data_IF_096913849228
#
_entry.id   IF_096913849228
#
_cell.length_a   1.000
_cell.length_b   1.000
_cell.length_c   1.000
_cell.angle_alpha   90.00
_cell.angle_beta   90.00
_cell.angle_gamma   90.00
#
_symmetry.space_group_name_H-M   'P 1'
#
loop_
_entity.id
_entity.type
_entity.pdbx_description
1 polymer ?
#
# COMPACT_ATOMS: atom_id res chain seq x y z
N UNK A 1 -43.89 30.18 43.39
CA UNK A 1 -45.40 30.19 43.13
C UNK A 1 -46.14 28.93 44.80
N UNK A 2 -44.73 27.74 44.65
CA UNK A 2 -44.95 26.86 45.53
C UNK A 2 -45.27 26.68 46.72
N UNK A 3 -44.71 27.93 47.58
CA UNK A 3 -44.65 28.84 48.98
C UNK A 3 -45.85 29.12 49.17
N UNK A 4 -46.70 29.86 48.65
CA UNK A 4 -48.10 30.57 48.72
C UNK A 4 -49.06 29.19 49.00
N UNK A 5 -49.26 28.56 47.75
CA UNK A 5 -50.16 27.18 48.56
C UNK A 5 -49.73 26.32 49.99
N UNK A 6 -48.74 26.11 50.06
CA UNK A 6 -47.99 25.83 51.04
C UNK A 6 -48.57 26.47 52.62
N UNK A 7 -48.40 27.54 52.23
CA UNK A 7 -48.59 28.92 53.16
C UNK A 7 -49.71 28.83 53.68
N UNK A 8 -50.79 28.84 52.01
CA UNK A 8 -52.05 28.68 52.76
C UNK A 8 -52.94 27.30 53.42
N UNK A 9 -52.28 26.08 53.19
CA UNK A 9 -52.65 25.44 54.04
C UNK A 9 -52.47 25.37 55.45
N UNK A 10 -50.99 25.84 56.33
CA UNK A 10 -50.71 25.69 57.41
C UNK A 10 -51.02 26.85 57.60
N UNK A 11 -51.65 28.10 56.95
CA UNK A 11 -52.38 28.80 57.59
C UNK A 11 -53.77 28.94 57.75
N UNK A 12 -54.69 27.95 57.60
CA UNK A 12 -55.64 27.28 57.51
C UNK A 12 -55.71 26.42 58.33
N UNK A 13 -54.80 25.32 58.84
CA UNK A 13 -54.73 24.28 59.62
C UNK A 13 -54.26 25.03 61.13
N UNK A 14 -53.90 26.33 61.05
CA UNK A 14 -53.09 27.41 62.03
C UNK A 14 -54.52 28.11 62.43
N UNK A 15 -55.50 28.40 61.24
CA UNK A 15 -56.62 29.17 62.08
C UNK A 15 -57.90 28.16 62.29
N UNK A 16 -57.18 26.58 62.23
CA UNK A 16 -58.33 26.19 62.88
C UNK A 16 -58.10 25.59 64.15
N UNK A 17 -56.52 25.73 64.44
CA UNK A 17 -55.98 25.22 66.01
C UNK A 17 -56.26 26.76 66.68
N UNK A 18 -56.36 28.06 66.27
CA UNK A 18 -56.65 29.26 66.95
C UNK A 18 -58.08 29.49 67.25
N UNK A 19 -59.15 28.62 66.39
CA UNK A 19 -61.07 28.42 66.52
C UNK A 19 -60.87 27.31 67.54
N UNK A 20 -60.00 26.23 67.83
CA UNK A 20 -59.92 25.28 69.10
C UNK A 20 -59.40 25.86 70.18
N UNK A 21 -58.41 26.89 70.23
CA UNK A 21 -57.60 27.23 71.59
C UNK A 21 -58.84 28.37 72.05
N UNK A 22 -59.30 28.96 71.11
CA UNK A 22 -60.36 30.63 71.37
C UNK A 22 -61.90 29.68 71.66
N UNK A 23 -62.59 28.61 71.39
CA UNK A 23 -63.31 28.22 71.46
C UNK A 23 -63.80 28.25 73.24
N UNK A 24 -65.05 28.30 73.52
CA UNK A 24 -65.87 27.93 75.00
C UNK A 24 -65.85 26.70 74.97
N UNK A 25 -65.11 26.12 75.78
CA UNK A 25 -65.19 24.67 76.85
C UNK A 25 -66.25 24.70 77.40
N UNK A 26 -67.77 24.21 76.99
CA UNK A 26 -68.82 23.78 77.57
C UNK A 26 -68.10 22.10 78.52
N UNK A 27 -67.26 21.55 78.43
CA UNK A 27 -66.49 20.80 79.18
C UNK A 27 -65.55 20.32 79.10
N UNK A 28 -64.35 20.30 79.79
CA UNK A 28 -63.10 20.83 79.48
C UNK A 28 -62.79 19.39 79.15
N UNK A 29 -61.90 19.52 77.95
CA UNK A 29 -61.22 18.34 76.91
C UNK A 29 -62.05 17.68 76.22
N UNK A 30 -63.52 17.90 76.02
CA UNK A 30 -64.26 16.97 75.52
C UNK A 30 -65.21 17.73 74.60
N UNK A 31 -65.54 19.18 75.19
CA UNK A 31 -66.57 19.62 74.10
C UNK A 31 -66.40 21.25 74.29
N UNK A 32 -65.90 21.64 72.70
CA UNK A 32 -65.52 22.98 72.68
C UNK A 32 -66.55 23.48 71.25
N UNK A 33 -67.40 24.48 72.10
CA UNK A 33 -68.11 25.55 71.23
C UNK A 33 -67.55 26.64 70.41
N UNK A 34 -67.54 26.29 68.99
CA UNK A 34 -66.99 26.99 68.19
C UNK A 34 -67.86 27.65 67.45
N UNK A 35 -67.43 29.34 66.47
CA UNK A 35 -68.31 29.71 66.04
C UNK A 35 -68.94 29.33 64.66
N UNK A 36 -70.00 28.55 64.15
CA UNK A 36 -70.33 28.31 63.33
C UNK A 36 -69.99 28.21 62.15
N UNK A 37 -70.11 29.86 61.64
CA UNK A 37 -69.35 30.72 60.37
C UNK A 37 -67.84 30.46 60.19
N UNK A 38 -67.47 30.92 61.47
CA UNK A 38 -65.53 30.80 61.09
C UNK A 38 -65.05 29.40 60.92
N UNK A 39 -65.69 28.24 61.31
CA UNK A 39 -65.65 26.80 61.25
C UNK A 39 -66.04 26.43 59.71
N UNK A 40 -66.87 26.49 59.04
CA UNK A 40 -67.78 26.72 57.61
C UNK A 40 -66.59 27.70 56.80
N UNK A 41 -66.03 28.79 57.01
CA UNK A 41 -65.13 29.49 55.94
C UNK A 41 -64.19 28.81 56.22
N UNK A 42 -63.86 28.14 57.11
CA UNK A 42 -62.54 27.00 56.62
C UNK A 42 -62.26 25.84 56.34
N UNK A 43 -63.63 25.18 56.63
CA UNK A 43 -63.83 24.03 55.87
C UNK A 43 -63.94 24.34 54.50
N UNK A 44 -64.68 25.36 53.94
CA UNK A 44 -65.14 25.47 52.96
C UNK A 44 -63.62 25.79 52.14
N UNK A 45 -62.65 26.47 52.77
CA UNK A 45 -61.22 27.03 51.85
C UNK A 45 -60.35 25.76 51.71
N UNK A 46 -60.40 24.40 52.53
CA UNK A 46 -59.70 23.52 52.15
C UNK A 46 -60.01 22.70 50.71
N UNK A 47 -60.88 22.34 50.20
CA UNK A 47 -61.07 21.99 48.78
C UNK A 47 -59.62 22.89 47.82
N UNK A 48 -60.11 23.92 48.07
CA UNK A 48 -58.90 24.82 46.98
C UNK A 48 -57.65 24.69 47.15
N UNK A 49 -57.50 24.79 48.52
CA UNK A 49 -56.14 24.66 48.84
C UNK A 49 -55.26 22.97 48.71
N UNK A 50 -56.14 22.15 48.24
CA UNK A 50 -55.55 20.59 48.04
C UNK A 50 -55.29 21.04 46.48
N UNK A 51 -56.52 21.29 46.09
CA UNK A 51 -56.26 21.31 44.39
C UNK A 51 -55.80 22.24 43.72
N UNK A 52 -55.30 23.47 44.28
CA UNK A 52 -54.00 24.32 44.37
C UNK A 52 -52.36 22.81 44.26
N UNK A 53 -52.76 22.39 45.00
CA UNK A 53 -51.40 21.00 45.66
C UNK A 53 -51.20 20.34 44.92
N UNK A 54 -52.40 19.78 44.21
CA UNK A 54 -52.65 18.91 43.06
C UNK A 54 -52.09 19.20 41.87
N UNK A 55 -52.34 20.25 41.23
CA UNK A 55 -52.25 20.86 40.37
C UNK A 55 -50.81 21.08 39.95
N UNK A 56 -50.16 21.78 41.33
CA UNK A 56 -48.78 21.80 41.66
C UNK A 56 -47.82 20.53 41.86
N UNK A 57 -48.41 19.22 42.23
CA UNK A 57 -47.71 17.98 41.81
C UNK A 57 -47.69 17.38 40.26
N UNK A 58 -48.76 17.80 39.75
CA UNK A 58 -49.16 17.53 38.38
C UNK A 58 -47.92 18.14 37.33
N UNK A 59 -47.95 19.44 37.78
CA UNK A 59 -46.66 20.27 37.00
C UNK A 59 -45.36 19.63 37.24
N UNK A 60 -45.28 19.18 38.40
CA UNK A 60 -43.97 18.84 38.86
C UNK A 60 -43.43 17.40 38.01
N UNK A 61 -45.03 16.72 38.36
CA UNK A 61 -44.63 15.25 37.48
C UNK A 61 -44.87 15.27 35.89
N UNK A 62 -45.29 15.82 35.54
CA UNK A 62 -44.84 16.37 33.71
C UNK A 62 -43.67 16.57 33.60
N UNK A 63 -43.45 18.16 34.35
CA UNK A 63 -41.99 18.40 34.31
C UNK A 63 -40.82 17.32 34.30
N UNK A 64 -41.13 16.11 35.54
CA UNK A 64 -40.30 15.06 35.47
C UNK A 64 -40.33 14.09 34.36
N UNK A 65 -41.36 13.91 34.01
CA UNK A 65 -41.57 13.14 32.47
C UNK A 65 -41.04 13.41 31.54
N UNK A 66 -40.88 14.81 31.57
CA UNK A 66 -40.36 15.48 29.97
C UNK A 66 -38.64 15.69 29.86
N UNK A 67 -38.30 16.13 31.24
CA UNK A 67 -36.78 15.57 31.36
C UNK A 67 -36.60 14.06 31.45
N UNK A 68 -36.98 13.12 32.06
CA UNK A 68 -37.06 11.79 31.49
C UNK A 68 -36.80 11.66 29.97
N UNK A 69 -37.71 11.97 29.24
CA UNK A 69 -38.04 11.85 28.04
C UNK A 69 -36.27 12.70 27.26
N UNK A 70 -36.41 13.21 27.33
CA UNK A 70 -35.16 14.13 26.87
C UNK A 70 -33.94 13.81 27.45
N UNK A 71 -33.63 13.49 28.56
CA UNK A 71 -32.33 12.49 28.93
C UNK A 71 -32.57 10.88 27.95
N UNK A 72 -33.69 9.99 27.51
CA UNK A 72 -33.59 9.59 26.70
C UNK A 72 -33.38 9.38 25.24
N UNK A 73 -33.96 10.38 24.81
CA UNK A 73 -33.72 10.58 23.48
C UNK A 73 -32.14 11.08 23.60
N UNK A 74 -31.63 11.62 24.26
CA UNK A 74 -30.16 12.08 24.26
C UNK A 74 -29.38 11.21 24.65
N UNK A 75 -29.58 10.10 25.31
CA UNK A 75 -29.08 8.85 25.59
C UNK A 75 -28.68 8.17 24.46
N UNK A 76 -29.69 7.70 23.44
CA UNK A 76 -30.24 7.44 22.11
C UNK A 76 -29.47 7.88 21.23
N UNK A 77 -29.28 9.04 21.30
CA UNK A 77 -28.80 9.79 20.44
C UNK A 77 -27.46 9.71 20.41
N UNK A 78 -26.31 9.80 22.14
CA UNK A 78 -24.72 9.27 22.15
C UNK A 78 -25.14 8.27 21.68
N UNK A 79 -25.79 7.24 21.73
CA UNK A 79 -25.48 5.88 21.48
C UNK A 79 -25.44 5.16 20.22
N UNK A 80 -26.45 6.25 19.51
CA UNK A 80 -26.30 5.44 17.98
C UNK A 80 -24.98 6.89 17.28
N UNK A 81 -24.65 7.49 17.93
CA UNK A 81 -23.44 8.13 17.49
C UNK A 81 -22.48 7.89 17.44
N UNK A 82 -22.12 7.14 19.03
CA UNK A 82 -21.23 6.01 19.11
C UNK A 82 -20.75 5.18 18.29
N UNK A 83 -22.03 4.46 18.15
CA UNK A 83 -21.64 3.20 17.06
C UNK A 83 -21.39 3.50 15.57
N UNK A 84 -22.32 4.60 15.06
CA UNK A 84 -21.70 5.09 13.86
C UNK A 84 -20.49 5.05 13.86
N UNK A 85 -19.50 6.36 14.77
CA UNK A 85 -18.22 6.63 14.99
C UNK A 85 -17.45 5.15 15.33
N UNK A 86 -17.87 4.06 15.55
CA UNK A 86 -17.31 2.64 16.01
C UNK A 86 -17.14 1.84 14.64
N UNK A 87 -18.22 2.34 13.64
CA UNK A 87 -18.32 1.66 12.69
C UNK A 87 -17.26 2.11 11.69
N UNK A 88 -17.42 3.26 11.75
CA UNK A 88 -16.50 4.70 10.16
C UNK A 88 -15.27 4.21 11.05
N UNK A 89 -14.93 3.78 11.77
CA UNK A 89 -13.29 3.68 12.80
C UNK A 89 -12.82 2.04 12.34
N UNK A 90 -13.80 1.07 12.60
CA UNK A 90 -13.30 -0.07 12.03
C UNK A 90 -13.12 -0.35 10.32
N UNK A 91 -14.20 0.75 9.71
CA UNK A 91 -14.19 0.44 8.02
C UNK A 91 -12.85 0.94 7.62
N UNK A 92 -12.37 1.94 8.73
CA UNK A 92 -10.94 2.83 8.28
C UNK A 92 -10.00 2.17 8.21
N UNK A 93 -10.28 1.28 9.25
CA UNK A 93 -8.84 -0.05 9.80
C UNK A 93 -8.91 -1.51 8.92
N UNK A 94 -10.34 -1.46 8.57
CA UNK A 94 -10.24 -2.66 7.60
C UNK A 94 -9.45 -2.35 6.41
N UNK A 95 -9.94 -1.32 5.96
CA UNK A 95 -9.37 -0.49 4.48
C UNK A 95 -7.83 -0.57 4.81
N UNK A 96 -7.31 0.21 5.83
CA UNK A 96 -5.54 0.19 5.82
C UNK A 96 -5.04 -1.01 5.82
N UNK A 97 -5.29 -1.98 6.65
CA UNK A 97 -4.88 -3.37 6.29
C UNK A 97 -5.33 -4.15 5.25
N UNK A 98 -5.89 -3.25 4.76
CA UNK A 98 -6.14 -4.11 3.30
C UNK A 98 -5.25 -4.09 2.05
N UNK A 99 -5.18 -2.49 2.31
CA UNK A 99 -4.28 -1.88 2.06
C UNK A 99 -2.63 -2.48 1.94
N UNK A 100 -2.44 -2.39 3.19
CA UNK A 100 -0.96 -2.73 3.89
C UNK A 100 -0.87 -4.26 3.28
N UNK A 101 -1.61 -5.10 3.28
CA UNK A 101 -1.93 -6.29 2.59
C UNK A 101 -1.14 -6.20 1.04
N UNK A 102 -2.01 -5.50 0.47
CA UNK A 102 -1.84 -5.20 -1.05
C UNK A 102 -0.65 -5.23 -1.58
N UNK A 103 0.07 -3.97 -0.43
CA UNK A 103 1.12 -3.66 -0.87
C UNK A 103 2.28 -4.04 -0.26
N UNK A 104 2.31 -5.35 0.38
CA UNK A 104 3.27 -6.09 0.58
C UNK A 104 3.55 -7.13 -0.16
N UNK A 105 2.08 -7.52 -0.61
CA UNK A 105 2.24 -8.62 -2.03
C UNK A 105 2.67 -8.01 -3.68
N UNK A 106 2.37 -6.81 -3.28
CA UNK A 106 2.84 -6.03 -4.69
C UNK A 106 4.26 -5.95 -4.17
N UNK A 107 4.96 -5.38 -3.20
CA UNK A 107 6.30 -5.49 -3.43
C UNK A 107 6.87 -6.75 -3.39
N UNK A 108 6.47 -7.79 -3.08
CA UNK A 108 6.99 -9.35 -3.04
C UNK A 108 7.13 -9.45 -4.35
N UNK A 109 6.13 -9.38 -5.38
CA UNK A 109 5.89 -9.57 -6.46
C UNK A 109 7.02 -8.67 -7.68
N UNK A 110 6.81 -7.71 -7.54
CA UNK A 110 7.68 -6.99 -7.75
C UNK A 110 9.42 -7.64 -7.91
N UNK A 111 9.60 -7.78 -6.73
CA UNK A 111 11.22 -8.40 -6.09
C UNK A 111 11.69 -9.51 -6.82
N UNK A 112 10.33 -10.37 -6.68
CA UNK A 112 10.65 -11.63 -7.60
C UNK A 112 10.53 -11.38 -8.83
N UNK A 113 9.79 -10.43 -9.54
CA UNK A 113 10.00 -10.19 -11.16
C UNK A 113 11.25 -9.47 -11.10
N UNK A 114 12.08 -8.49 -10.35
CA UNK A 114 13.00 -8.07 -10.79
C UNK A 114 14.77 -9.29 -10.68
N UNK A 115 14.34 -10.21 -9.76
CA UNK A 115 15.21 -11.17 -9.69
C UNK A 115 14.82 -12.15 -10.90
N UNK A 116 13.88 -12.41 -11.33
CA UNK A 116 13.89 -13.13 -12.71
C UNK A 116 13.59 -12.25 -13.92
N UNK A 117 13.54 -11.22 -13.78
CA UNK A 117 14.63 -10.33 -15.25
C UNK A 117 16.17 -10.44 -15.41
N UNK A 118 16.56 -9.94 -13.54
CA UNK A 118 18.11 -10.09 -14.01
C UNK A 118 18.41 -11.20 -14.04
N UNK A 119 18.24 -12.27 -13.47
CA UNK A 119 18.88 -13.76 -13.92
C UNK A 119 18.76 -13.96 -15.43
N UNK A 120 17.72 -13.75 -16.22
CA UNK A 120 17.60 -13.68 -17.50
C UNK A 120 18.48 -13.13 -18.55
N UNK A 121 18.37 -11.46 -17.71
CA UNK A 121 19.37 -10.85 -18.61
C UNK A 121 20.93 -11.38 -18.25
N UNK A 122 21.16 -11.45 -17.34
CA UNK A 122 22.71 -12.55 -16.64
C UNK A 122 22.73 -13.73 -17.76
N UNK A 123 21.76 -14.39 -17.71
CA UNK A 123 21.95 -15.86 -18.34
C UNK A 123 22.08 -15.42 -19.98
N UNK A 124 21.45 -14.53 -20.94
CA UNK A 124 21.18 -13.88 -22.28
C UNK A 124 22.72 -13.73 -21.91
N UNK A 125 23.06 -12.72 -21.70
CA UNK A 125 24.31 -12.16 -21.77
C UNK A 125 25.83 -13.02 -21.89
N UNK A 126 25.68 -13.84 -21.10
CA UNK A 126 26.30 -15.12 -20.78
C UNK A 126 26.86 -16.25 -21.98
N UNK A 127 25.48 -16.28 -22.51
CA UNK A 127 24.90 -17.41 -23.73
C UNK A 127 25.40 -16.68 -24.96
N UNK A 128 25.16 -15.14 -25.09
CA UNK A 128 25.68 -14.56 -25.97
C UNK A 128 27.39 -14.12 -26.30
N UNK A 129 27.78 -14.18 -24.61
CA UNK A 129 29.20 -14.01 -24.76
C UNK A 129 30.17 -15.33 -25.18
N UNK A 130 29.48 -16.09 -24.85
CA UNK A 130 30.19 -18.01 -25.34
C UNK A 130 29.62 -18.24 -26.79
N UNK A 131 28.37 -17.63 -26.97
CA UNK A 131 28.52 -18.17 -28.54
C UNK A 131 29.33 -16.95 -29.47
N UNK A 132 29.63 -15.69 -28.80
CA UNK A 132 30.29 -14.91 -29.61
C UNK A 132 32.24 -15.15 -29.87
N UNK A 133 32.43 -15.84 -28.76
CA UNK A 133 33.61 -16.28 -28.19
C UNK A 133 33.88 -17.38 -29.12
N UNK A 134 33.00 -18.31 -29.22
CA UNK A 134 33.33 -19.59 -30.28
C UNK A 134 33.16 -18.99 -31.80
N UNK A 135 32.57 -17.92 -31.98
CA UNK A 135 32.63 -17.47 -33.26
C UNK A 135 33.71 -16.90 -34.19
N UNK A 136 34.05 -15.98 -33.03
CA UNK A 136 35.67 -15.49 -33.22
C UNK A 136 36.59 -16.53 -32.99
N UNK A 137 36.92 -17.54 -32.51
CA UNK A 137 37.73 -18.64 -32.49
C UNK A 137 37.70 -19.39 -33.93
N UNK A 138 36.49 -19.37 -34.65
CA UNK A 138 36.20 -20.50 -35.76
C UNK A 138 36.58 -19.39 -36.81
N UNK A 139 36.38 -17.82 -36.85
CA UNK A 139 36.68 -16.93 -37.65
C UNK A 139 38.31 -17.01 -37.72
N UNK A 140 38.79 -16.77 -36.40
CA UNK A 140 40.36 -16.89 -36.65
C UNK A 140 41.03 -18.16 -37.09
N UNK A 141 40.76 -19.38 -36.75
CA UNK A 141 41.15 -20.16 -37.15
C UNK A 141 40.81 -20.67 -38.62
N UNK A 142 39.97 -20.29 -39.34
CA UNK A 142 39.34 -20.45 -40.76
C UNK A 142 40.42 -19.48 -41.68
N UNK A 143 40.56 -18.35 -41.02
CA UNK A 143 41.61 -17.04 -41.48
C UNK A 143 42.82 -17.75 -41.33
N UNK A 144 43.59 -18.10 -40.59
CA UNK A 144 44.65 -19.21 -40.12
C UNK A 144 44.88 -20.04 -41.47
N UNK A 145 44.16 -21.09 -41.48
CA UNK A 145 43.90 -21.65 -42.08
C UNK A 145 44.14 -21.68 -44.35
N UNK A 146 43.23 -20.62 -44.58
CA UNK A 146 43.00 -19.47 -45.28
C UNK A 146 44.44 -18.87 -45.72
N UNK A 147 45.18 -18.21 -44.94
CA UNK A 147 46.60 -17.92 -44.96
C UNK A 147 48.06 -19.00 -45.35
N UNK A 148 47.78 -19.97 -44.49
CA UNK A 148 48.21 -20.93 -44.60
C UNK A 148 48.43 -21.60 -46.37
N UNK A 149 47.16 -21.80 -46.98
CA UNK A 149 47.02 -22.26 -48.09
C UNK A 149 47.41 -21.48 -49.41
N UNK A 150 47.13 -20.00 -48.92
CA UNK A 150 47.77 -19.13 -49.67
C UNK A 150 49.26 -18.94 -49.71
N UNK A 151 49.82 -19.07 -49.05
CA UNK A 151 51.20 -19.13 -48.55
C UNK A 151 51.77 -20.53 -49.03
N UNK A 152 51.42 -21.59 -49.09
CA UNK A 152 51.76 -22.79 -49.70
C UNK A 152 51.42 -22.84 -51.17
N UNK A 153 50.40 -22.09 -51.87
CA UNK A 153 50.30 -22.09 -52.94
C UNK A 153 50.96 -21.14 -54.06
N UNK A 154 51.69 -20.35 -53.23
CA UNK A 154 52.56 -18.79 -53.21
C UNK A 154 54.09 -19.82 -53.86
N UNK A 155 54.13 -20.32 -52.71
CA UNK A 155 55.27 -21.40 -52.34
C UNK A 155 55.64 -22.16 -53.44
N UNK A 156 54.79 -22.87 -53.64
CA UNK A 156 54.63 -23.91 -54.86
C UNK A 156 54.65 -23.29 -56.59
N UNK A 157 54.15 -21.61 -56.79
CA UNK A 157 53.98 -21.51 -57.90
C UNK A 157 55.75 -20.53 -58.32
N UNK A 158 56.09 -20.15 -56.94
CA UNK A 158 58.07 -19.63 -56.56
C UNK A 158 58.48 -21.17 -57.28
N UNK A 159 58.48 -21.97 -56.68
CA UNK A 159 59.07 -23.16 -57.15
C UNK A 159 59.25 -23.68 -58.69
N UNK A 160 58.06 -23.76 -58.89
CA UNK A 160 58.20 -23.88 -60.36
C UNK A 160 58.46 -22.83 -61.60
N UNK A 161 58.29 -21.29 -60.91
CA UNK A 161 59.10 -20.62 -61.41
C UNK A 161 60.82 -20.48 -61.61
N UNK A 162 61.48 -20.77 -60.56
CA UNK A 162 62.29 -20.94 -60.02
C UNK A 162 63.22 -22.32 -60.84
N UNK A 163 62.55 -23.43 -61.30
CA UNK A 163 62.61 -24.76 -62.05
C UNK A 163 62.75 -23.99 -63.48
N UNK A 164 61.90 -23.54 -63.68
CA UNK A 164 62.09 -22.70 -64.89
C UNK A 164 63.12 -22.14 -65.64
N UNK A 165 63.43 -21.12 -64.52
CA UNK A 165 64.47 -20.13 -65.04
C UNK A 165 65.55 -21.12 -65.10
N UNK A 166 65.51 -22.07 -63.90
CA UNK A 166 67.33 -23.33 -63.68
C UNK A 166 66.70 -24.20 -65.20
N UNK A 167 66.09 -24.67 -65.78
CA UNK A 167 65.92 -25.28 -67.11
C UNK A 167 66.97 -23.67 -68.22
N UNK A 168 65.90 -23.53 -68.17
CA UNK A 168 66.64 -22.27 -69.10
C UNK A 168 67.97 -21.72 -69.14
N UNK A 169 68.55 -21.72 -67.70
CA UNK A 169 69.77 -21.25 -67.65
C UNK A 169 70.34 -22.42 -68.18
N UNK A 170 70.28 -23.37 -67.56
CA UNK A 170 70.93 -25.00 -67.91
C UNK A 170 71.27 -25.21 -69.62
N UNK A 171 69.88 -24.93 -70.55
CA UNK A 171 69.54 -24.89 -72.07
C UNK A 171 71.01 -23.79 -72.23
N UNK A 172 71.07 -22.71 -71.97
CA UNK A 172 72.18 -21.43 -72.37
C UNK A 172 72.95 -21.92 -72.19
N UNK A 173 73.67 -22.62 -70.98
CA UNK A 173 74.87 -23.09 -70.87
C UNK A 173 75.45 -24.10 -71.59
N UNK A 174 74.24 -24.92 -71.74
CA UNK A 174 74.91 -26.09 -72.76
C UNK A 174 75.22 -25.78 -74.64
N UNK A 175 74.35 -24.22 -74.46
CA UNK A 175 74.64 -23.81 -76.33
C UNK A 175 75.70 -23.52 -76.36
N UNK A 176 76.53 -22.41 -74.94
CA UNK A 176 77.56 -21.86 -75.13
C UNK A 176 78.48 -22.73 -74.98
N UNK A 177 78.79 -24.14 -74.71
CA UNK A 177 79.45 -25.08 -74.36
C UNK A 177 79.28 -25.89 -75.80
N UNK A 178 78.44 -25.96 -76.39
CA UNK A 178 78.27 -25.94 -78.21
C UNK A 178 78.99 -25.04 -79.32
N UNK A 179 79.44 -24.16 -78.94
CA UNK A 179 80.25 -23.49 -79.74
C UNK A 179 81.24 -22.91 -79.65
N UNK A 180 82.03 -23.44 -78.97
CA UNK A 180 83.95 -23.07 -79.01
C UNK A 180 84.60 -24.76 -79.90
N UNK A 181 85.07 -24.02 -81.02
CA UNK A 181 85.20 -24.80 -82.33
C UNK A 181 86.12 -26.07 -82.50
N UNK A 182 85.96 -26.94 -82.95
CA UNK A 182 86.99 -27.89 -83.54
C UNK A 182 87.74 -27.17 -84.50
N UNK A 183 88.28 -26.03 -85.12
CA UNK A 183 89.37 -25.66 -85.88
C UNK A 183 90.65 -25.70 -85.26
N UNK A 184 91.49 -27.01 -84.96
CA UNK A 184 92.49 -26.69 -84.45
C UNK A 184 93.50 -27.68 -84.06
N UNK A 185 92.98 -29.26 -84.60
CA UNK A 185 93.82 -30.17 -85.27
C UNK A 185 93.08 -31.04 -86.19
N UNK A 186 93.64 -30.71 -87.60
CA UNK A 186 94.90 -30.99 -88.08
C UNK A 186 95.47 -30.18 -89.12
N UNK A 187 96.50 -29.28 -88.46
CA UNK A 187 97.14 -28.38 -89.79
C UNK A 187 98.40 -29.37 -89.45
N UNK A 188 98.42 -30.54 -89.76
CA UNK A 188 99.93 -31.36 -89.51
C UNK A 188 99.81 -32.57 -90.33
N UNK A 189 99.46 -32.84 -91.58
CA UNK A 189 100.25 -33.61 -92.49
C UNK A 189 99.64 -33.42 -93.70
N UNK A 190 100.27 -31.97 -94.42
CA UNK A 190 101.03 -31.70 -95.63
C UNK A 190 102.05 -31.77 -95.69
N UNK A 191 102.77 -33.02 -95.87
CA UNK A 191 104.08 -33.05 -95.94
C UNK A 191 104.24 -34.45 -95.67
N UNK A 192 104.34 -35.20 -96.42
CA UNK A 192 105.41 -36.41 -96.75
C UNK A 192 105.50 -37.46 -97.74
N UNK A 193 105.86 -37.43 -98.68
CA UNK A 193 106.19 -37.74 -99.84
C UNK A 193 105.82 -39.29 -100.33
#
# INVERSE_FOLDING_TARGET
>A
MSQSAKEKLYNLVERLNQLWETGFDIIPSHLIVVKSKELSHIIQSFPDAIDDKIREADIVLRKKEDILQEAHMKADRIIAEAENERHRLLSESSVLRDIEEKAQKFKQEVIDECEAIKMRAFNEAEGLRLTASEEAIKIKEGAQHYAQNVLNKLESDLNQLYQIVMNGQQYLADIKNSEVPQQRQNMLNIDNR
#
